data_IF_616186241996
#
_entry.id   IF_616186241996
#
_cell.length_a   1.000
_cell.length_b   1.000
_cell.length_c   1.000
_cell.angle_alpha   90.00
_cell.angle_beta   90.00
_cell.angle_gamma   90.00
#
_symmetry.space_group_name_H-M   'P 1'
#
loop_
_entity.id
_entity.type
_entity.pdbx_description
1 polymer ?
#
# COMPACT_ATOMS: atom_id res chain seq x y z
N UNK A 1 12.33 -23.40 -6.45
CA UNK A 1 11.83 -24.88 -7.65
C UNK A 1 10.68 -25.94 -7.10
N UNK A 2 10.83 -24.89 -5.81
CA UNK A 2 9.04 -25.66 -5.08
C UNK A 2 7.83 -25.03 -5.43
N UNK A 3 7.36 -23.55 -5.72
CA UNK A 3 6.64 -23.09 -6.33
C UNK A 3 5.98 -23.29 -7.58
N UNK A 4 6.90 -23.86 -8.39
CA UNK A 4 6.47 -24.38 -9.82
C UNK A 4 5.35 -25.50 -9.67
N UNK A 5 5.25 -26.56 -8.81
CA UNK A 5 4.11 -27.67 -8.79
C UNK A 5 3.12 -27.19 -8.30
N UNK A 6 2.42 -26.35 -8.03
CA UNK A 6 1.13 -25.43 -7.15
C UNK A 6 0.54 -25.11 -8.86
N UNK A 7 0.94 -24.62 -9.74
CA UNK A 7 0.42 -24.37 -10.95
C UNK A 7 -0.47 -25.61 -11.76
N UNK A 8 0.01 -26.55 -11.70
CA UNK A 8 -0.42 -28.02 -12.15
C UNK A 8 -1.86 -28.66 -11.48
N UNK A 9 -1.96 -28.59 -10.41
CA UNK A 9 -2.84 -28.72 -9.88
C UNK A 9 -4.28 -28.36 -9.73
N UNK A 10 -4.35 -27.26 -10.22
CA UNK A 10 -5.23 -26.12 -10.31
C UNK A 10 -6.06 -26.37 -11.71
N UNK A 11 -5.62 -26.63 -12.62
CA UNK A 11 -6.41 -26.86 -13.84
C UNK A 11 -7.09 -28.23 -14.15
N UNK A 12 -6.99 -29.37 -13.40
CA UNK A 12 -8.35 -30.44 -13.55
C UNK A 12 -9.25 -30.53 -12.55
N UNK A 13 -10.77 -29.88 -12.87
CA UNK A 13 -11.72 -30.36 -12.53
C UNK A 13 -13.13 -29.89 -13.08
N UNK A 14 -13.63 -29.63 -14.46
CA UNK A 14 -14.76 -29.91 -14.31
C UNK A 14 -15.57 -30.79 -14.61
N UNK A 15 -16.28 -31.87 -13.50
CA UNK A 15 -17.13 -32.09 -13.35
C UNK A 15 -17.98 -32.42 -12.23
N UNK A 16 -18.81 -32.24 -11.48
CA UNK A 16 -20.14 -32.72 -11.14
C UNK A 16 -20.51 -31.87 -10.32
N UNK A 17 -22.43 -32.05 -10.57
CA UNK A 17 -23.09 -31.23 -9.44
C UNK A 17 -23.16 -31.66 -8.15
N UNK A 18 -24.43 -30.69 -7.31
CA UNK A 18 -24.28 -31.08 -5.97
C UNK A 18 -24.50 -32.32 -5.27
N UNK A 19 -23.68 -32.38 -4.52
CA UNK A 19 -23.22 -32.71 -3.13
C UNK A 19 -22.65 -31.92 -2.04
N UNK A 20 -22.86 -32.13 -1.07
CA UNK A 20 -22.17 -31.20 0.10
C UNK A 20 -20.83 -31.82 0.10
N UNK A 21 -20.20 -32.67 -0.05
CA UNK A 21 -19.02 -33.13 0.27
C UNK A 21 -17.91 -33.06 -0.55
N UNK A 22 -16.76 -32.16 -0.20
CA UNK A 22 -15.21 -31.84 -1.14
C UNK A 22 -15.12 -33.25 -1.85
N UNK A 23 -14.41 -32.94 -2.69
CA UNK A 23 -13.35 -34.18 -3.07
C UNK A 23 -12.16 -34.25 -2.69
N UNK A 24 -11.57 -35.16 -2.90
CA UNK A 24 -9.75 -35.43 -2.55
C UNK A 24 -9.29 -33.98 -2.54
N UNK A 25 -9.11 -34.22 -3.97
CA UNK A 25 -8.36 -32.69 -4.88
C UNK A 25 -9.20 -31.76 -3.80
N UNK A 26 -10.25 -31.62 -4.18
CA UNK A 26 -10.77 -29.92 -3.20
C UNK A 26 -10.28 -30.10 -2.15
N UNK A 27 -10.10 -31.03 -1.05
CA UNK A 27 -10.01 -31.14 0.19
C UNK A 27 -8.31 -30.69 0.40
N UNK A 28 -7.24 -31.27 -0.64
CA UNK A 28 -6.05 -30.79 -0.89
C UNK A 28 -5.90 -29.69 -1.23
N UNK A 29 -6.60 -28.90 -2.49
CA UNK A 29 -6.23 -27.69 -3.05
C UNK A 29 -6.59 -26.38 -1.73
N UNK A 30 -7.84 -26.99 -0.36
CA UNK A 30 -8.16 -26.10 0.51
C UNK A 30 -6.92 -25.77 1.63
N UNK A 31 -6.35 -27.28 1.56
CA UNK A 31 -5.10 -27.34 2.57
C UNK A 31 -3.94 -26.57 2.04
N UNK A 32 -3.70 -26.48 0.60
CA UNK A 32 -2.41 -25.92 0.79
C UNK A 32 -2.45 -24.10 0.23
N UNK A 33 -4.18 -23.65 0.34
CA UNK A 33 -4.26 -22.36 0.07
C UNK A 33 -3.98 -21.85 1.69
N UNK A 34 -5.09 -22.70 2.89
CA UNK A 34 -4.77 -22.17 4.02
C UNK A 34 -3.15 -22.36 4.56
N UNK A 35 -2.53 -23.49 3.97
CA UNK A 35 -0.75 -23.00 3.96
C UNK A 35 -0.45 -22.12 3.99
N UNK A 36 -0.89 -21.32 2.55
CA UNK A 36 0.19 -20.29 1.89
C UNK A 36 -0.39 -18.93 2.83
N UNK A 37 -2.09 -19.07 3.21
CA UNK A 37 -3.04 -18.00 4.03
C UNK A 37 -2.03 -17.67 5.37
N UNK A 38 -1.77 -19.07 6.41
CA UNK A 38 -1.26 -18.26 7.06
C UNK A 38 0.13 -18.11 6.87
N UNK A 39 1.21 -18.53 5.98
CA UNK A 39 2.46 -18.17 5.59
C UNK A 39 2.22 -16.54 5.71
N UNK A 40 1.40 -16.21 4.62
CA UNK A 40 1.59 -14.83 4.08
C UNK A 40 0.72 -13.95 5.69
N UNK A 41 0.14 -14.53 6.39
CA UNK A 41 -0.52 -13.66 7.60
C UNK A 41 0.76 -13.36 9.06
N UNK A 42 1.37 -14.71 9.39
CA UNK A 42 2.60 -14.32 10.03
C UNK A 42 3.56 -13.32 9.56
N UNK A 43 4.08 -13.62 7.72
CA UNK A 43 4.83 -12.43 7.45
C UNK A 43 4.35 -10.81 7.41
N UNK A 44 3.10 -11.08 7.41
CA UNK A 44 2.79 -9.68 7.32
C UNK A 44 2.49 -9.37 8.94
N UNK A 45 1.97 -9.79 9.86
CA UNK A 45 2.12 -9.94 11.15
C UNK A 45 3.43 -9.36 11.35
N UNK A 46 4.86 -9.98 11.10
CA UNK A 46 6.09 -10.35 11.89
C UNK A 46 5.83 -8.36 10.94
N UNK A 47 5.98 -7.72 9.99
CA UNK A 47 6.27 -6.51 9.35
C UNK A 47 6.03 -5.55 10.64
N UNK A 48 4.38 -5.93 10.47
CA UNK A 48 3.65 -4.76 11.37
C UNK A 48 4.46 -5.32 12.77
N UNK A 49 4.69 -6.06 13.09
CA UNK A 49 5.22 -6.09 14.55
C UNK A 49 6.86 -5.47 15.02
N UNK A 50 7.28 -5.50 13.70
CA UNK A 50 9.10 -4.36 13.90
C UNK A 50 8.88 -3.31 13.50
N UNK A 51 7.77 -2.44 12.83
CA UNK A 51 7.20 -1.32 12.05
C UNK A 51 5.87 -0.64 13.03
N UNK A 52 5.60 -0.90 13.92
CA UNK A 52 3.92 -0.55 14.48
C UNK A 52 3.59 0.81 14.50
N UNK A 53 3.23 1.00 12.99
CA UNK A 53 3.13 2.09 12.53
C UNK A 53 0.97 2.23 12.00
N UNK A 54 0.10 3.19 13.14
CA UNK A 54 -1.56 2.84 12.83
C UNK A 54 -1.42 2.66 11.35
N UNK A 55 -0.97 3.39 10.59
CA UNK A 55 -1.42 3.85 9.06
C UNK A 55 -0.91 3.24 7.93
N UNK A 56 -0.05 1.73 8.52
CA UNK A 56 0.63 0.92 7.61
C UNK A 56 -0.62 -0.31 7.12
N UNK A 57 -0.40 0.26 5.77
CA UNK A 57 -0.76 -0.66 4.50
C UNK A 57 -0.99 -2.10 5.05
N UNK A 58 -0.01 -2.93 5.58
CA UNK A 58 0.20 -4.21 5.88
C UNK A 58 -1.33 -4.77 7.01
N UNK A 59 -1.80 -3.72 7.66
CA UNK A 59 -2.77 -4.12 8.76
C UNK A 59 -4.26 -4.35 7.88
N UNK A 60 -3.99 -3.32 6.86
CA UNK A 60 -5.52 -3.74 6.11
C UNK A 60 -4.98 -4.79 5.34
N UNK A 61 -3.77 -5.36 5.19
CA UNK A 61 -3.48 -6.55 3.82
C UNK A 61 -3.87 -8.12 5.38
N UNK A 62 -3.38 -7.70 6.20
CA UNK A 62 -3.42 -8.56 7.05
C UNK A 62 -4.78 -8.68 7.48
N UNK A 63 -5.92 -7.76 7.76
CA UNK A 63 -6.87 -8.24 7.94
C UNK A 63 -7.70 -8.61 6.36
N UNK A 64 -7.74 -8.53 5.43
CA UNK A 64 -8.25 -9.39 4.25
C UNK A 64 -7.93 -10.35 4.35
N UNK A 65 -6.44 -11.17 4.49
CA UNK A 65 -5.99 -12.27 4.88
C UNK A 65 -6.85 -12.92 5.75
N UNK A 66 -7.08 -12.71 6.97
CA UNK A 66 -7.44 -13.38 8.01
C UNK A 66 -9.25 -13.54 7.49
N UNK A 67 -10.07 -12.87 6.73
CA UNK A 67 -10.94 -12.71 6.31
C UNK A 67 -10.81 -13.80 5.05
N UNK A 68 -10.26 -13.88 4.35
CA UNK A 68 -10.00 -15.19 2.82
C UNK A 68 -9.86 -16.65 3.52
N UNK A 69 -8.94 -16.10 4.86
CA UNK A 69 -8.72 -17.48 5.75
C UNK A 69 -9.89 -18.17 6.46
N UNK A 70 -10.73 -17.36 7.19
CA UNK A 70 -12.36 -17.24 7.52
C UNK A 70 -12.89 -17.88 6.95
N UNK A 71 -13.43 -17.52 5.49
CA UNK A 71 -14.07 -18.07 4.55
C UNK A 71 -13.71 -19.24 3.71
N UNK A 72 -12.25 -19.50 3.99
CA UNK A 72 -11.42 -21.16 3.27
C UNK A 72 -12.04 -21.79 4.22
N UNK A 73 -11.83 -21.46 5.66
CA UNK A 73 -11.77 -22.64 6.82
C UNK A 73 -13.48 -22.89 6.63
N UNK A 74 -14.54 -22.36 6.22
CA UNK A 74 -15.88 -22.26 6.67
C UNK A 74 -16.12 -24.17 5.52
N UNK A 75 -15.89 -23.32 4.16
CA UNK A 75 -15.50 -24.23 2.58
C UNK A 75 -15.32 -25.68 3.75
N UNK A 76 -14.03 -25.35 4.15
CA UNK A 76 -12.78 -27.00 4.57
C UNK A 76 -14.03 -27.45 5.09
N UNK A 77 -14.57 -27.17 6.23
CA UNK A 77 -15.65 -27.42 7.00
C UNK A 77 -16.80 -27.89 6.45
N UNK A 78 -17.32 -27.33 5.60
CA UNK A 78 -18.77 -27.89 5.05
C UNK A 78 -19.64 -26.81 5.11
N UNK A 79 -19.42 -26.01 5.92
CA UNK A 79 -20.39 -24.54 6.14
C UNK A 79 -20.90 -24.03 5.02
N UNK A 80 -19.92 -23.57 3.75
CA UNK A 80 -20.34 -23.02 2.30
C UNK A 80 -19.63 -24.37 1.51
N UNK A 81 -20.64 -23.69 0.42
CA UNK A 81 -20.43 -24.39 -0.69
C UNK A 81 -18.48 -24.32 -1.12
N UNK A 82 -17.98 -25.38 -2.27
CA UNK A 82 -17.02 -25.15 -2.81
C UNK A 82 -17.28 -24.05 -4.36
N UNK A 83 -16.71 -22.96 -4.31
CA UNK A 83 -16.69 -22.25 -5.95
C UNK A 83 -15.31 -22.22 -6.32
N UNK A 84 -15.02 -23.45 -7.58
CA UNK A 84 -13.64 -23.02 -7.71
C UNK A 84 -13.54 -21.28 -8.36
N UNK A 85 -13.86 -20.56 -9.16
CA UNK A 85 -14.11 -19.71 -9.12
C UNK A 85 -13.44 -18.47 -8.14
N UNK A 86 -14.26 -18.63 -6.75
CA UNK A 86 -14.21 -18.07 -5.97
C UNK A 86 -12.41 -18.19 -5.23
N UNK A 87 -12.03 -19.66 -5.29
CA UNK A 87 -10.82 -20.02 -4.74
C UNK A 87 -9.68 -19.61 -5.48
N UNK A 88 -9.43 -19.89 -6.63
CA UNK A 88 -8.41 -19.36 -7.99
C UNK A 88 -8.56 -18.17 -7.51
N UNK A 89 -9.63 -17.13 -7.42
CA UNK A 89 -9.53 -15.44 -7.21
C UNK A 89 -9.18 -15.25 -5.63
N UNK A 90 -8.94 -15.96 -4.77
CA UNK A 90 -7.91 -15.73 -3.44
C UNK A 90 -6.55 -16.32 -3.57
N UNK A 91 -6.63 -17.64 -4.46
CA UNK A 91 -5.40 -17.77 -4.70
C UNK A 91 -4.71 -16.51 -5.35
N UNK A 92 -5.18 -16.58 -6.51
CA UNK A 92 -4.19 -14.49 -6.95
C UNK A 92 -4.02 -13.96 -6.40
N UNK A 93 -4.85 -13.82 -5.25
CA UNK A 93 -4.91 -12.29 -4.50
C UNK A 93 -4.34 -12.57 -2.82
N UNK A 94 -3.78 -13.65 -2.75
CA UNK A 94 -2.82 -14.12 -1.73
C UNK A 94 -1.35 -13.96 -2.21
N UNK A 95 -1.44 -14.85 -3.05
CA UNK A 95 0.14 -14.73 -3.90
C UNK A 95 0.49 -13.56 -4.01
N UNK A 96 -0.23 -12.46 -4.97
CA UNK A 96 0.12 -10.91 -5.15
C UNK A 96 -0.05 -10.54 -3.35
N UNK A 97 -0.73 -10.65 -2.33
CA UNK A 97 0.04 -10.02 -0.89
C UNK A 97 1.60 -10.62 -0.45
N UNK A 98 1.38 -12.01 -0.72
CA UNK A 98 2.76 -12.43 -0.04
C UNK A 98 3.73 -11.53 -1.22
N UNK A 99 3.60 -11.81 -2.52
CA UNK A 99 4.67 -11.19 -3.00
C UNK A 99 4.90 -9.77 -2.91
N UNK A 100 4.02 -9.20 -2.42
CA UNK A 100 4.56 -7.19 -1.90
C UNK A 100 5.09 -7.53 -0.57
N UNK A 101 4.55 -8.46 0.56
CA UNK A 101 5.46 -8.81 1.82
C UNK A 101 6.78 -9.16 1.26
N UNK A 102 7.21 -10.34 0.63
CA UNK A 102 8.61 -10.38 0.46
C UNK A 102 9.44 -9.83 -0.20
N UNK A 103 9.06 -8.73 -1.49
CA UNK A 103 9.28 -7.47 -1.92
C UNK A 103 8.77 -6.25 -2.38
N UNK A 104 8.95 -5.79 -0.25
CA UNK A 104 8.42 -4.33 -0.11
C UNK A 104 8.68 -3.23 -1.21
N UNK A 105 8.11 -2.42 -1.60
CA UNK A 105 9.00 -1.51 -1.90
C UNK A 105 8.34 -0.10 -1.29
N UNK A 106 8.95 0.05 0.10
CA UNK A 106 8.58 1.38 0.70
C UNK A 106 10.33 2.49 1.03
N UNK A 107 9.73 3.76 0.96
CA UNK A 107 10.93 4.90 1.25
C UNK A 107 10.13 5.79 2.25
N UNK A 108 11.05 6.01 2.86
CA UNK A 108 10.64 7.05 3.72
C UNK A 108 11.61 8.39 3.51
N UNK A 109 11.00 9.85 3.12
CA UNK A 109 11.34 10.70 2.23
C UNK A 109 11.24 11.66 3.14
N UNK A 110 13.12 12.57 3.18
CA UNK A 110 12.81 14.05 4.00
C UNK A 110 12.58 14.97 3.04
N UNK A 111 11.28 15.27 3.51
CA UNK A 111 10.45 16.49 2.97
C UNK A 111 11.27 17.58 2.05
N UNK A 112 12.35 17.90 2.79
CA UNK A 112 13.12 19.13 2.72
C UNK A 112 13.89 18.92 1.45
N UNK A 113 14.34 17.10 1.01
CA UNK A 113 14.44 17.04 -0.31
C UNK A 113 13.42 17.71 -1.55
N UNK A 114 11.99 17.39 -1.58
CA UNK A 114 11.28 17.38 -2.63
C UNK A 114 11.17 18.55 -2.39
N UNK A 115 10.53 19.32 -1.68
CA UNK A 115 10.21 20.67 -1.89
C UNK A 115 10.55 22.22 -1.14
N UNK A 116 11.11 23.58 -1.28
CA UNK A 116 11.27 24.24 -0.70
C UNK A 116 10.52 25.03 0.65
N UNK A 117 10.67 26.08 1.41
CA UNK A 117 9.83 26.28 2.41
C UNK A 117 8.21 26.74 1.32
N UNK A 118 7.50 26.05 2.12
CA UNK A 118 6.01 26.62 2.09
C UNK A 118 5.71 26.57 0.44
N UNK A 119 6.32 25.14 -0.17
CA UNK A 119 5.89 24.53 -1.30
C UNK A 119 5.50 23.16 -0.95
N UNK A 120 4.74 22.77 -2.17
CA UNK A 120 3.70 21.71 -1.98
C UNK A 120 3.05 21.23 -3.66
N UNK A 121 3.46 21.72 -4.79
CA UNK A 121 2.98 21.46 -6.37
C UNK A 121 4.48 20.40 -6.81
N UNK A 122 3.21 19.83 -7.88
CA UNK A 122 4.06 18.69 -8.41
C UNK A 122 5.00 19.67 -8.98
N UNK A 123 4.69 20.78 -9.67
CA UNK A 123 5.90 21.98 -10.35
C UNK A 123 6.92 22.05 -9.92
N UNK A 124 6.77 22.52 -8.10
CA UNK A 124 7.72 22.95 -7.13
C UNK A 124 8.77 21.82 -6.62
N UNK A 125 8.70 20.24 -7.29
CA UNK A 125 9.63 19.51 -6.75
C UNK A 125 11.02 19.28 -6.93
N UNK A 126 11.90 19.68 -6.55
CA UNK A 126 13.01 19.78 -6.54
C UNK A 126 13.45 18.15 -7.43
N UNK A 127 14.74 18.59 -8.48
CA UNK A 127 15.23 17.65 -9.72
C UNK A 127 15.69 16.27 -9.08
N UNK A 128 16.55 16.49 -8.02
CA UNK A 128 16.94 15.37 -6.45
C UNK A 128 15.79 14.85 -6.35
N UNK A 129 14.37 15.55 -6.29
CA UNK A 129 13.25 15.03 -5.65
C UNK A 129 12.39 13.77 -6.49
N UNK A 130 12.87 14.71 -7.87
CA UNK A 130 11.65 13.80 -9.06
C UNK A 130 13.01 12.50 -9.24
N UNK A 131 14.28 12.23 -9.14
CA UNK A 131 15.12 11.19 -9.60
C UNK A 131 15.28 10.39 -8.36
N UNK A 132 14.70 10.47 -7.24
CA UNK A 132 14.21 9.69 -6.20
C UNK A 132 13.28 9.16 -6.44
N UNK A 133 11.67 9.84 -6.99
CA UNK A 133 10.54 9.39 -7.15
C UNK A 133 11.01 8.08 -8.77
N UNK A 134 11.41 8.99 -9.18
CA UNK A 134 11.73 7.80 -11.16
C UNK A 134 12.13 6.60 -10.02
N UNK A 135 13.24 6.67 -9.53
CA UNK A 135 13.91 5.09 -8.99
C UNK A 135 12.78 4.48 -8.42
N UNK A 136 11.76 4.95 -7.79
CA UNK A 136 10.95 4.30 -6.74
C UNK A 136 10.12 3.77 -7.78
N UNK A 137 9.73 4.73 -8.59
CA UNK A 137 8.80 3.94 -9.49
C UNK A 137 9.32 3.06 -10.15
N UNK A 138 10.28 2.80 -10.72
CA UNK A 138 11.10 1.53 -11.08
C UNK A 138 11.67 0.42 -10.13
N UNK A 139 11.87 0.93 -8.92
CA UNK A 139 11.70 -0.44 -7.91
C UNK A 139 10.40 -1.07 -8.14
N UNK A 140 9.16 -0.93 -8.12
CA UNK A 140 7.82 -0.78 -8.15
C UNK A 140 7.72 -2.22 -9.44
N UNK A 141 8.67 -1.75 -10.70
CA UNK A 141 8.17 -2.41 -12.01
C UNK A 141 8.95 -3.37 -11.92
N UNK A 142 10.09 -3.46 -11.37
CA UNK A 142 11.08 -4.43 -11.38
C UNK A 142 11.21 -5.36 -10.30
N UNK A 143 10.93 -5.45 -9.56
CA UNK A 143 10.64 -5.86 -8.03
C UNK A 143 9.24 -6.60 -8.10
N UNK A 144 8.04 -6.18 -8.31
CA UNK A 144 6.65 -6.30 -8.10
C UNK A 144 6.07 -6.72 -9.97
N UNK A 145 5.98 -5.69 -10.37
CA UNK A 145 4.99 -5.44 -11.70
C UNK A 145 5.63 -7.19 -12.63
N UNK A 146 6.89 -6.76 -12.72
CA UNK A 146 7.56 -7.79 -13.43
C UNK A 146 7.50 -9.29 -13.29
N UNK A 147 7.73 -9.79 -11.57
CA UNK A 147 7.46 -10.84 -10.96
C UNK A 147 5.62 -11.33 -11.00
N UNK A 148 5.29 -10.37 -11.01
CA UNK A 148 3.67 -10.86 -10.81
C UNK A 148 3.48 -11.00 -12.30
N UNK A 149 3.46 -10.20 -13.24
CA UNK A 149 3.11 -10.42 -14.73
C UNK A 149 4.30 -12.15 -15.40
N UNK A 150 5.01 -12.17 -14.60
CA UNK A 150 5.49 -13.39 -15.06
C UNK A 150 4.89 -15.14 -14.71
N UNK A 151 4.25 -14.46 -13.26
CA UNK A 151 3.44 -15.83 -12.41
C UNK A 151 1.82 -15.42 -12.81
N UNK A 152 1.27 -14.67 -13.20
CA UNK A 152 0.15 -14.29 -13.79
C UNK A 152 -0.03 -13.74 -15.28
N UNK A 153 0.46 -13.95 -16.70
CA UNK A 153 0.59 -13.59 -17.26
C UNK A 153 -0.42 -12.79 -18.42
N UNK A 154 -1.63 -13.57 -18.05
CA UNK A 154 -3.08 -13.08 -18.56
C UNK A 154 -3.85 -11.84 -17.76
N UNK A 155 -3.17 -12.36 -16.06
CA UNK A 155 -4.64 -11.39 -15.71
C UNK A 155 -4.05 -10.18 -15.35
N UNK A 156 -5.40 -9.20 -15.24
CA UNK A 156 -4.95 -7.94 -15.08
C UNK A 156 -4.24 -7.41 -13.84
N UNK A 157 -3.36 -6.40 -14.05
CA UNK A 157 -2.89 -6.23 -12.59
C UNK A 157 -2.96 -4.66 -12.30
N UNK A 158 -3.48 -4.43 -11.25
CA UNK A 158 -3.08 -3.12 -10.35
C UNK A 158 -2.16 -2.82 -9.74
N UNK A 159 -1.17 -1.15 -10.00
CA UNK A 159 -0.62 -0.80 -8.90
C UNK A 159 -1.15 0.26 -7.71
N UNK A 160 -1.22 0.05 -6.76
CA UNK A 160 -1.64 0.78 -5.68
C UNK A 160 -0.24 1.74 -5.00
N UNK A 161 -0.53 3.04 -4.96
CA UNK A 161 0.68 3.86 -4.69
C UNK A 161 -0.56 4.22 -3.12
N UNK A 162 0.64 4.22 -1.94
CA UNK A 162 0.21 5.02 -0.63
C UNK A 162 1.26 6.06 -0.41
N UNK A 163 0.41 7.07 -0.30
CA UNK A 163 1.54 8.81 0.62
C UNK A 163 1.10 8.77 1.96
N UNK A 164 1.88 9.07 3.01
CA UNK A 164 1.74 9.61 4.13
C UNK A 164 2.80 10.32 4.70
N UNK A 165 1.87 12.04 4.57
CA UNK A 165 2.84 13.39 4.69
C UNK A 165 2.77 13.47 6.39
N UNK A 166 3.74 13.77 7.14
CA UNK A 166 4.15 14.33 7.85
C UNK A 166 4.63 15.97 8.18
N UNK A 167 4.36 16.67 9.18
CA UNK A 167 4.95 18.00 9.03
C UNK A 167 5.22 17.97 11.03
N UNK A 168 6.13 19.01 10.82
CA UNK A 168 6.43 19.41 12.44
C UNK A 168 5.61 20.59 12.33
N UNK A 169 5.83 20.99 13.92
CA UNK A 169 5.06 22.17 14.74
C UNK A 169 5.54 23.55 14.39
N UNK A 170 5.98 23.90 13.35
CA UNK A 170 6.73 25.39 12.52
C UNK A 170 5.30 25.76 12.52
N UNK A 171 5.45 27.24 13.04
CA UNK A 171 4.16 28.18 12.17
C UNK A 171 4.64 28.57 10.75
N UNK A 172 3.34 28.42 10.31
CA UNK A 172 3.26 28.87 8.67
C UNK A 172 3.67 30.47 8.86
N UNK A 173 4.31 30.87 7.60
CA UNK A 173 4.41 31.97 7.72
C UNK A 173 2.48 32.36 6.82
N UNK A 174 2.33 33.97 7.16
CA UNK A 174 0.44 34.41 7.25
C UNK A 174 0.79 34.41 5.37
N UNK A 175 1.41 34.74 4.51
CA UNK A 175 0.88 34.44 3.56
C UNK A 175 0.76 33.22 2.81
N UNK A 176 1.65 32.11 3.04
CA UNK A 176 1.32 30.66 2.96
C UNK A 176 0.00 30.17 3.71
N UNK A 177 0.02 30.66 4.98
CA UNK A 177 -1.38 30.32 5.28
C UNK A 177 -2.34 30.44 4.51
N UNK A 178 -2.30 32.03 4.35
CA UNK A 178 -3.81 32.14 3.27
C UNK A 178 -3.71 32.05 1.68
N UNK A 179 -2.69 31.40 1.67
CA UNK A 179 -2.68 30.62 -0.01
C UNK A 179 -3.47 29.48 0.43
N UNK A 180 -3.27 28.68 1.59
CA UNK A 180 -3.00 27.37 1.65
C UNK A 180 -4.90 27.12 2.04
N UNK A 181 -5.32 28.32 2.90
CA UNK A 181 -6.73 28.54 3.03
C UNK A 181 -7.31 28.51 2.50
N UNK A 182 -7.56 28.90 1.16
CA UNK A 182 -7.82 29.05 0.09
C UNK A 182 -8.21 27.85 -0.75
N UNK A 183 -7.27 27.10 -0.43
CA UNK A 183 -7.46 25.70 -1.24
C UNK A 183 -8.47 24.60 -0.22
N UNK A 184 -8.58 24.93 1.23
CA UNK A 184 -9.33 24.13 2.54
C UNK A 184 -10.91 24.85 1.77
N UNK A 185 -12.02 23.45 1.60
CA UNK A 185 -13.34 23.62 1.73
C UNK A 185 -14.01 23.68 2.86
N UNK A 186 -13.54 24.01 4.11
CA UNK A 186 -13.28 23.82 5.67
C UNK A 186 -13.02 25.41 6.10
N UNK A 187 -14.03 25.77 7.42
CA UNK A 187 -13.77 26.56 8.02
C UNK A 187 -12.57 26.25 8.88
N UNK A 188 -11.52 27.34 8.94
CA UNK A 188 -9.76 27.91 9.62
C UNK A 188 -10.40 27.87 11.26
N UNK A 189 -10.20 26.94 12.63
CA UNK A 189 -10.20 27.82 13.12
C UNK A 189 -9.49 28.91 13.97
N UNK A 190 -10.03 29.19 14.31
CA UNK A 190 -9.68 30.70 15.60
C UNK A 190 -8.69 30.68 16.49
N UNK A 191 -8.65 29.15 17.38
CA UNK A 191 -7.86 29.33 18.06
C UNK A 191 -6.55 28.75 17.53
N UNK A 192 -5.32 29.84 17.60
CA UNK A 192 -3.97 29.33 17.33
C UNK A 192 -3.22 28.08 17.06
N UNK A 193 -3.21 27.36 18.07
CA UNK A 193 -2.89 25.41 17.87
C UNK A 193 -3.11 25.08 17.06
N UNK A 194 -5.05 24.98 17.21
CA UNK A 194 -6.03 24.35 16.26
C UNK A 194 -5.74 24.88 15.10
N UNK A 195 -5.74 26.11 14.69
CA UNK A 195 -5.52 26.72 13.14
C UNK A 195 -4.19 26.19 12.39
N UNK A 196 -2.87 26.18 13.34
CA UNK A 196 -1.45 25.08 12.88
C UNK A 196 -1.63 23.85 12.30
N UNK A 197 -2.35 22.99 13.89
CA UNK A 197 -2.21 21.56 13.20
C UNK A 197 -3.04 21.56 12.32
N UNK A 198 -4.49 22.35 11.73
CA UNK A 198 -4.97 21.95 10.85
C UNK A 198 -4.48 22.54 9.60
N UNK A 199 -3.68 23.54 9.25
CA UNK A 199 -2.83 24.17 8.76
C UNK A 199 -1.81 23.09 8.33
N UNK A 200 -0.86 22.43 9.30
CA UNK A 200 -0.06 21.59 9.02
C UNK A 200 -0.11 20.43 8.26
N UNK A 201 -1.72 19.66 8.91
CA UNK A 201 -2.30 18.25 8.14
C UNK A 201 -2.76 18.65 6.71
N UNK A 202 -3.02 20.06 6.56
CA UNK A 202 -3.60 20.18 4.85
C UNK A 202 -2.02 20.46 4.08
N UNK A 203 -1.13 20.94 4.67
CA UNK A 203 -0.20 20.98 3.79
C UNK A 203 1.11 19.92 3.91
N UNK A 204 0.97 18.76 4.95
CA UNK A 204 1.52 16.83 4.59
C UNK A 204 0.63 16.65 4.01
N UNK A 205 -0.64 16.99 3.51
CA UNK A 205 -1.88 16.44 2.79
C UNK A 205 -1.51 16.72 1.32
N UNK A 206 -1.50 17.85 0.88
CA UNK A 206 -0.97 18.31 -0.44
C UNK A 206 0.85 17.84 -0.70
N UNK A 207 1.74 18.05 0.32
CA UNK A 207 3.23 17.35 -0.32
C UNK A 207 2.84 16.04 -0.29
N UNK A 208 1.74 14.93 0.31
CA UNK A 208 1.70 13.34 0.20
C UNK A 208 1.10 13.16 -1.29
N UNK A 209 -0.12 13.85 -1.66
CA UNK A 209 -1.04 13.90 -2.96
C UNK A 209 0.33 14.32 -4.49
N UNK A 210 0.95 15.40 -3.80
CA UNK A 210 1.95 15.87 -4.96
C UNK A 210 3.38 14.92 -5.52
N UNK A 211 3.87 14.18 -3.98
CA UNK A 211 4.45 13.11 -4.47
C UNK A 211 3.85 12.02 -4.99
N UNK A 212 2.45 11.64 -4.55
CA UNK A 212 1.92 10.44 -5.43
C UNK A 212 1.22 10.48 -6.47
N UNK A 213 1.40 11.52 -7.00
CA UNK A 213 0.46 11.70 -8.04
C UNK A 213 2.16 11.58 -9.46
N UNK A 214 3.23 12.36 -8.93
CA UNK A 214 4.46 12.13 -9.61
C UNK A 214 4.78 10.49 -9.81
N UNK A 215 4.87 9.93 -9.04
CA UNK A 215 5.15 8.38 -8.99
C UNK A 215 3.96 7.80 -9.78
N UNK A 216 2.48 8.26 -9.71
CA UNK A 216 1.99 7.96 -10.74
C UNK A 216 1.89 8.20 -12.49
N UNK A 217 2.53 9.22 -12.17
CA UNK A 217 2.76 9.58 -13.65
C UNK A 217 4.10 8.69 -14.04
N UNK A 218 4.56 8.77 -13.68
CA UNK A 218 6.01 8.32 -13.78
C UNK A 218 6.07 6.35 -13.92
N UNK A 219 5.14 5.70 -13.20
CA UNK A 219 4.93 4.20 -13.66
C UNK A 219 3.74 4.59 -14.89
N UNK A 220 2.91 5.38 -14.97
CA UNK A 220 2.13 5.54 -16.45
C UNK A 220 2.95 5.44 -17.69
N UNK A 221 4.26 5.97 -17.63
CA UNK A 221 4.99 6.19 -18.42
C UNK A 221 5.56 5.13 -18.61
N UNK A 222 6.38 4.33 -17.69
CA UNK A 222 7.20 3.02 -17.67
C UNK A 222 5.63 1.82 -18.02
N UNK A 223 5.18 1.90 -17.65
CA UNK A 223 4.07 0.60 -17.80
C UNK A 223 3.47 0.38 -19.25
N UNK A 224 4.05 0.38 -20.63
CA UNK A 224 3.28 0.09 -21.55
C UNK A 224 3.07 -1.16 -21.89
N UNK A 225 3.01 -2.03 -20.93
CA UNK A 225 2.30 -3.28 -21.27
C UNK A 225 0.74 -3.52 -20.67
N UNK A 226 0.27 -4.24 -21.82
CA UNK A 226 -1.32 -4.63 -21.58
C UNK A 226 -1.94 -5.22 -20.20
N UNK A 227 -2.93 -4.71 -20.05
CA UNK A 227 -3.72 -5.26 -18.34
C UNK A 227 -2.54 -4.55 -17.16
N UNK A 228 -1.92 -3.45 -17.48
CA UNK A 228 -1.67 -3.10 -15.82
C UNK A 228 -2.05 -1.23 -15.79
N UNK A 229 -2.55 -1.95 -14.94
CA UNK A 229 -3.33 -0.22 -14.56
C UNK A 229 -2.90 0.38 -13.43
N UNK A 230 -2.52 1.76 -13.35
CA UNK A 230 -2.03 2.45 -12.31
C UNK A 230 -3.17 3.00 -11.70
N UNK A 231 -3.43 2.88 -10.40
CA UNK A 231 -4.75 3.39 -9.61
C UNK A 231 -4.37 4.69 -8.77
N UNK A 232 -5.55 5.40 -8.78
CA UNK A 232 -5.33 7.35 -8.12
C UNK A 232 -4.50 6.65 -6.48
N UNK A 233 -3.74 7.73 -6.21
CA UNK A 233 -2.95 7.63 -5.25
C UNK A 233 -3.61 7.48 -3.97
N UNK A 234 -3.87 6.98 -2.85
CA UNK A 234 -3.91 6.98 -1.41
C UNK A 234 -3.06 8.04 -0.55
N UNK A 235 -3.70 9.41 -0.28
CA UNK A 235 -3.07 9.84 0.00
C UNK A 235 -3.65 10.68 1.78
N UNK A 236 -2.34 10.35 2.46
CA UNK A 236 -2.96 10.81 3.99
C UNK A 236 -1.92 12.02 4.30
N UNK A 237 -2.60 12.72 4.53
CA UNK A 237 -2.02 14.45 5.63
C UNK A 237 -1.93 13.99 7.59
N UNK A 238 -0.97 13.81 8.01
CA UNK A 238 -0.94 13.30 9.23
C UNK A 238 -0.68 14.67 10.10
N UNK A 239 -0.15 15.42 9.13
CA UNK A 239 0.33 16.98 9.78
C UNK A 239 1.09 16.86 11.22
N UNK A 240 0.95 17.34 12.38
CA UNK A 240 1.90 17.43 13.66
C UNK A 240 2.41 16.04 14.45
N UNK A 241 1.55 14.86 13.94
CA UNK A 241 1.69 13.56 14.82
C UNK A 241 3.15 12.73 14.43
N UNK A 242 3.53 12.21 15.46
CA UNK A 242 4.94 11.76 15.32
C UNK A 242 4.65 10.23 13.76
N UNK A 243 6.26 10.75 13.19
CA UNK A 243 6.18 9.57 11.87
C UNK A 243 6.13 8.17 12.49
N UNK A 244 6.94 8.18 13.48
CA UNK A 244 7.28 6.61 14.31
C UNK A 244 6.98 6.22 15.85
N UNK A 245 5.36 6.67 16.01
CA UNK A 245 4.44 6.49 17.30
C UNK A 245 4.87 5.63 17.63
N UNK A 246 5.55 5.51 18.80
CA UNK A 246 5.71 4.16 19.53
C UNK A 246 7.28 3.31 19.66
N UNK A 247 7.73 4.27 18.70
CA UNK A 247 9.45 3.97 18.69
C UNK A 247 10.68 4.94 19.52
N UNK A 248 11.19 4.07 20.18
CA UNK A 248 12.18 4.86 20.73
C UNK A 248 12.78 5.78 19.98
N UNK A 249 12.70 7.04 19.80
CA UNK A 249 13.66 8.11 19.24
C UNK A 249 14.91 8.38 19.51
N UNK A 250 16.15 8.53 19.68
CA UNK A 250 16.91 9.50 20.09
C UNK A 250 17.93 10.19 19.41
N UNK A 251 18.04 11.48 19.91
CA UNK A 251 17.39 12.13 20.89
C UNK A 251 16.23 12.61 20.78
N UNK A 252 15.20 12.57 21.87
CA UNK A 252 13.84 12.41 21.14
C UNK A 252 13.03 13.75 20.01
N UNK A 253 12.47 13.63 19.78
CA UNK A 253 11.59 14.91 18.60
C UNK A 253 11.35 15.88 19.37
N UNK A 254 11.80 17.08 19.21
CA UNK A 254 12.03 18.30 19.30
C UNK A 254 10.31 19.02 18.50
N UNK A 255 9.66 19.65 19.14
CA UNK A 255 8.43 20.98 18.27
C UNK A 255 9.04 20.83 16.96
N UNK A 256 10.08 21.44 16.54
CA UNK A 256 10.50 21.85 14.99
C UNK A 256 11.54 20.88 14.66
N UNK A 257 11.46 19.98 14.78
CA UNK A 257 12.68 18.95 14.43
C UNK A 257 11.85 18.66 13.11
N UNK A 258 13.34 18.76 11.86
CA UNK A 258 13.42 18.69 10.38
C UNK A 258 12.90 17.32 10.53
N UNK A 259 13.10 16.22 11.29
CA UNK A 259 13.24 14.78 11.25
C UNK A 259 11.37 14.13 11.03
N UNK A 260 10.99 15.00 11.57
CA UNK A 260 9.30 14.82 11.34
C UNK A 260 8.86 15.33 10.21
N UNK A 261 9.69 16.19 9.42
CA UNK A 261 9.25 16.49 8.05
C UNK A 261 9.71 15.69 6.65
N UNK A 262 8.74 14.38 6.92
CA UNK A 262 8.89 13.49 6.35
C UNK A 262 7.16 12.79 5.38
N UNK A 263 7.52 12.10 4.28
CA UNK A 263 6.59 11.68 3.61
C UNK A 263 7.15 9.63 3.25
N UNK A 264 6.12 8.88 3.98
CA UNK A 264 6.36 7.53 3.70
C UNK A 264 5.67 7.66 2.44
N UNK A 265 6.32 6.57 1.76
CA UNK A 265 5.90 6.35 0.62
C UNK A 265 5.88 4.41 0.14
N UNK A 266 4.54 3.81 -0.24
CA UNK A 266 4.59 2.33 -0.21
C UNK A 266 4.44 2.28 -1.92
N UNK A 267 4.39 1.43 -2.28
CA UNK A 267 3.91 0.48 -3.61
C UNK A 267 3.66 -0.56 -3.45
N UNK A 268 2.57 -1.05 -3.69
CA UNK A 268 1.87 -2.07 -3.81
C UNK A 268 1.36 -3.16 -5.57
N UNK A 269 1.63 -4.12 -5.27
CA UNK A 269 0.87 -4.37 -6.95
C UNK A 269 0.04 -5.70 -6.36
N UNK A 270 -1.17 -5.76 -7.02
CA UNK A 270 -2.44 -6.92 -7.10
C UNK A 270 -2.46 -7.29 -8.31
N UNK A 271 -3.01 -8.46 -8.35
CA UNK A 271 -4.13 -9.42 -9.69
C UNK A 271 -5.12 -8.45 -9.52
N UNK A 272 -5.79 -8.08 -10.25
CA UNK A 272 -7.13 -7.30 -10.29
C UNK A 272 -8.54 -8.28 -10.63
N UNK A 273 -9.41 -7.99 -9.82
CA UNK A 273 -10.46 -9.22 -9.85
C UNK A 273 -10.86 -8.48 -11.30
N UNK A 274 -11.17 -9.76 -11.53
CA UNK A 274 -12.28 -10.01 -13.41
C UNK A 274 -13.21 -8.94 -13.31
#
# INVERSE_FOLDING_TARGET
MKTMKIFFAVCILLTAGCSHWLTGEQRQALTEIMEILNTAIAETEEIISRKPDPTSPWRELADKLRTIREHVSRIKEGKEPYDFNLMSKYTNEVLGIQMNVQNPVDRILGVDVFFGPGRYKISELSEEGKEMLRAFASDIVEMQVKKLRALFPDQPLSVVIRTIGYADEMPMSPWFAEALKKDLHQSVPAEPVAKRQMLNRELSFRRAQSIGEYVKMQLESMLTMEKVTVDSPINFGMGEALPFAGEPVEPPYMPQDKRRRICKIHGNVFVAPR
#
